data_IF_736850151893
#
_entry.id   IF_736850151893
#
_cell.length_a   1.000
_cell.length_b   1.000
_cell.length_c   1.000
_cell.angle_alpha   90.00
_cell.angle_beta   90.00
_cell.angle_gamma   90.00
#
_symmetry.space_group_name_H-M   'P 1'
#
loop_
_entity.id
_entity.type
_entity.pdbx_description
1 polymer ?
#
# COMPACT_ATOMS: atom_id res chain seq x y z
N UNK A 1 20.69 9.73 -24.95
CA UNK A 1 19.81 9.27 -23.65
C UNK A 1 18.63 10.21 -23.92
N UNK A 2 17.46 9.88 -23.16
CA UNK A 2 16.05 10.33 -23.37
C UNK A 2 16.01 11.48 -22.32
N UNK A 3 15.70 12.54 -22.74
CA UNK A 3 16.05 13.49 -21.57
C UNK A 3 14.14 14.28 -21.61
N UNK A 4 13.59 14.49 -20.57
CA UNK A 4 12.32 15.39 -20.51
C UNK A 4 12.14 16.44 -21.61
N UNK A 5 11.49 16.42 -22.50
CA UNK A 5 11.31 17.85 -23.33
C UNK A 5 10.90 18.98 -23.20
N UNK A 6 10.19 18.81 -21.67
CA UNK A 6 9.19 19.86 -20.78
C UNK A 6 8.99 19.75 -19.43
N UNK A 7 9.12 20.59 -18.27
CA UNK A 7 8.51 20.26 -16.96
C UNK A 7 7.43 19.30 -17.25
N UNK A 8 6.59 18.43 -16.06
CA UNK A 8 5.43 18.06 -16.12
C UNK A 8 4.79 19.05 -15.63
N UNK A 9 3.49 19.54 -15.88
CA UNK A 9 2.68 20.07 -15.50
C UNK A 9 1.87 20.16 -13.57
N UNK A 10 1.68 20.59 -13.13
CA UNK A 10 1.29 20.27 -11.52
C UNK A 10 0.18 19.12 -12.11
N UNK A 11 -1.19 19.42 -12.86
CA UNK A 11 -2.31 18.94 -12.87
C UNK A 11 -1.66 17.34 -13.38
N UNK A 12 -0.99 17.22 -14.88
CA UNK A 12 -0.31 16.11 -15.26
C UNK A 12 0.32 15.19 -13.98
N UNK A 13 1.25 15.59 -13.25
CA UNK A 13 1.76 14.96 -11.69
C UNK A 13 1.00 14.47 -10.86
N UNK A 14 0.13 14.85 -10.61
CA UNK A 14 -1.35 15.01 -9.49
C UNK A 14 -1.99 13.58 -10.04
N UNK A 15 -2.59 13.70 -11.22
CA UNK A 15 -3.34 12.63 -11.59
C UNK A 15 -2.46 11.45 -12.08
N UNK A 16 -0.92 11.46 -12.50
CA UNK A 16 0.12 10.11 -12.28
C UNK A 16 0.32 9.70 -10.67
N UNK A 17 0.40 10.62 -9.80
CA UNK A 17 0.44 10.08 -8.10
C UNK A 17 -1.07 9.40 -7.74
N UNK A 18 -2.16 9.78 -8.38
CA UNK A 18 -3.27 9.79 -7.91
C UNK A 18 -3.66 7.89 -7.81
N UNK A 19 -2.73 7.47 -8.66
CA UNK A 19 -2.78 5.56 -8.66
C UNK A 19 -2.27 5.02 -7.93
N UNK A 20 -1.13 5.30 -7.02
CA UNK A 20 -0.35 4.69 -6.21
C UNK A 20 -1.03 4.63 -4.79
N UNK A 21 -1.85 5.36 -4.60
CA UNK A 21 -2.48 4.97 -3.17
C UNK A 21 -3.20 3.67 -3.31
N UNK A 22 -2.52 2.24 -2.46
CA UNK A 22 -2.68 1.43 -2.23
C UNK A 22 -3.32 1.08 -0.75
N UNK A 23 -4.97 0.92 -0.57
CA UNK A 23 -5.31 0.93 0.75
C UNK A 23 -5.02 -0.82 1.04
N UNK A 24 -4.14 -0.96 2.49
CA UNK A 24 -3.96 -2.24 3.15
C UNK A 24 -5.35 -2.83 3.18
N UNK A 25 -5.80 -3.82 2.96
CA UNK A 25 -6.87 -4.86 3.59
C UNK A 25 -5.75 -5.49 5.03
N UNK A 26 -6.44 -5.60 5.85
CA UNK A 26 -5.91 -5.71 7.37
C UNK A 26 -7.76 -7.11 7.83
N UNK A 27 -6.97 -7.93 8.68
CA UNK A 27 -8.01 -8.52 8.77
C UNK A 27 -7.87 -9.18 10.47
N UNK A 28 -9.33 -9.26 11.09
CA UNK A 28 -8.56 -10.01 12.76
C UNK A 28 -8.07 -11.28 12.78
N UNK A 29 -7.14 -11.42 13.55
CA UNK A 29 -6.73 -12.52 14.10
C UNK A 29 -7.60 -13.22 14.88
N UNK A 30 -7.66 -14.74 14.38
CA UNK A 30 -8.52 -15.44 14.89
C UNK A 30 -8.19 -16.02 16.71
N UNK A 31 -6.98 -16.10 16.67
CA UNK A 31 -6.46 -16.30 18.15
C UNK A 31 -6.27 -15.47 19.17
N UNK A 32 -6.02 -14.02 18.97
CA UNK A 32 -5.63 -12.75 19.84
C UNK A 32 -6.43 -11.92 19.15
N UNK A 33 -7.32 -11.67 17.84
CA UNK A 33 -7.82 -9.86 17.69
C UNK A 33 -7.23 -9.44 17.42
N UNK A 34 -6.18 -9.26 16.85
CA UNK A 34 -5.38 -8.37 16.44
C UNK A 34 -5.31 -7.86 15.36
N UNK A 35 -4.76 -6.58 14.29
CA UNK A 35 -5.18 -6.72 12.93
C UNK A 35 -3.75 -7.33 12.45
N UNK A 36 -4.19 -8.05 11.68
CA UNK A 36 -3.22 -8.29 10.45
C UNK A 36 -3.48 -8.86 9.17
N UNK A 37 -2.03 -8.54 8.54
CA UNK A 37 -1.87 -8.20 6.98
C UNK A 37 -3.06 -10.06 6.45
N UNK A 38 -3.75 -9.80 5.23
CA UNK A 38 -4.51 -10.67 4.68
C UNK A 38 -3.42 -11.59 4.55
N UNK A 39 -3.24 -12.82 4.45
CA UNK A 39 -2.02 -14.60 4.71
C UNK A 39 -1.17 -13.86 5.40
N UNK A 40 -0.28 -12.96 6.14
CA UNK A 40 0.57 -13.19 6.86
C UNK A 40 0.24 -13.72 8.20
N UNK A 41 1.10 -14.46 8.38
CA UNK A 41 1.15 -14.73 10.47
C UNK A 41 0.86 -13.10 10.80
N UNK A 42 0.39 -13.79 12.27
CA UNK A 42 0.13 -12.56 12.98
C UNK A 42 1.63 -12.40 13.66
N UNK A 43 1.83 -11.21 13.80
CA UNK A 43 3.07 -10.53 14.89
C UNK A 43 2.46 -10.72 16.48
N UNK A 44 1.34 -10.62 16.89
CA UNK A 44 1.33 -11.00 18.29
C UNK A 44 1.35 -12.86 18.60
N UNK A 45 0.77 -13.46 18.00
CA UNK A 45 0.01 -14.67 18.16
C UNK A 45 1.35 -15.54 17.32
N UNK A 46 1.88 -15.22 16.40
CA UNK A 46 2.73 -16.44 15.43
C UNK A 46 1.75 -16.85 14.85
N UNK A 47 2.42 -18.17 14.36
CA UNK A 47 1.95 -19.47 13.88
C UNK A 47 1.58 -20.79 14.74
N UNK A 48 0.51 -20.29 15.29
CA UNK A 48 0.15 -21.15 16.45
C UNK A 48 -1.52 -21.31 16.09
#
# INVERSE_FOLDING_TARGET
>A
MAVPKKKVSLRRRRIRRSITSSILQLIACKACGSMKKLHYACKNCGVK
#
